data_IF_861215359116
#
_entry.id   IF_861215359116
#
_cell.length_a   1.000
_cell.length_b   1.000
_cell.length_c   1.000
_cell.angle_alpha   90.00
_cell.angle_beta   90.00
_cell.angle_gamma   90.00
#
_symmetry.space_group_name_H-M   'P 1'
#
loop_
_entity.id
_entity.type
_entity.pdbx_description
1 polymer ?
#
# COMPACT_ATOMS: atom_id res chain seq x y z
N UNK A 1 -13.15 14.42 -20.10
CA UNK A 1 -12.95 15.23 -19.03
C UNK A 1 -11.88 14.54 -18.34
N UNK A 2 -10.77 14.84 -18.46
CA UNK A 2 -9.44 13.77 -17.58
C UNK A 2 -9.60 14.48 -16.00
N UNK A 3 -10.00 13.41 -15.71
CA UNK A 3 -10.61 13.47 -13.89
C UNK A 3 -9.02 13.41 -13.42
N UNK A 4 -8.67 14.37 -12.95
CA UNK A 4 -7.49 14.72 -12.17
C UNK A 4 -7.80 13.99 -10.67
N UNK A 5 -7.44 12.31 -10.52
CA UNK A 5 -8.03 12.47 -8.84
C UNK A 5 -6.23 12.82 -8.26
N UNK A 6 -6.12 13.01 -6.91
CA UNK A 6 -5.21 13.22 -5.89
C UNK A 6 -5.40 12.23 -5.59
N UNK A 7 -4.07 11.30 -6.25
CA UNK A 7 -3.65 10.20 -5.14
C UNK A 7 -2.81 10.61 -4.35
N UNK A 8 -2.84 11.25 -2.82
CA UNK A 8 -2.33 11.76 -1.86
C UNK A 8 -1.96 10.34 -1.14
N UNK A 9 -0.82 9.85 -2.04
CA UNK A 9 0.01 8.55 -1.19
C UNK A 9 1.11 9.25 -0.51
N UNK A 10 0.46 9.66 0.62
CA UNK A 10 2.01 9.96 1.86
C UNK A 10 2.63 8.88 2.00
N UNK A 11 3.45 7.93 1.06
CA UNK A 11 4.81 7.34 0.80
C UNK A 11 5.98 8.27 1.75
N UNK A 12 5.78 8.92 2.14
CA UNK A 12 7.61 9.18 2.39
C UNK A 12 8.41 7.80 2.27
N UNK A 13 8.88 7.62 1.05
CA UNK A 13 9.79 6.48 0.75
C UNK A 13 10.79 7.51 0.44
N UNK A 14 12.52 7.12 0.54
CA UNK A 14 13.69 7.71 0.52
C UNK A 14 14.78 6.49 1.22
N UNK A 15 15.46 5.66 0.44
CA UNK A 15 16.33 4.18 0.76
C UNK A 15 17.16 4.54 1.28
N UNK A 16 17.58 3.14 1.99
CA UNK A 16 18.97 2.58 1.95
C UNK A 16 19.39 1.93 0.94
N UNK A 17 20.48 2.51 0.92
CA UNK A 17 21.04 1.81 -0.05
C UNK A 17 21.32 0.19 0.30
N UNK A 18 20.36 -0.56 0.13
CA UNK A 18 20.59 -2.04 0.21
C UNK A 18 21.15 -2.43 -0.57
N UNK A 19 22.66 -2.86 -0.30
CA UNK A 19 23.57 -3.50 -1.47
C UNK A 19 22.81 -4.74 -1.65
N UNK A 20 22.82 -4.61 -3.23
CA UNK A 20 22.76 -6.06 -4.54
C UNK A 20 21.48 -6.73 -4.09
N UNK A 21 20.29 -6.28 -3.31
CA UNK A 21 19.11 -6.53 -3.44
C UNK A 21 18.54 -6.91 -4.53
N UNK A 22 18.29 -8.20 -5.14
CA UNK A 22 17.70 -8.27 -6.56
C UNK A 22 16.19 -8.21 -6.19
N UNK A 23 15.85 -7.92 -6.98
CA UNK A 23 13.78 -7.56 -6.72
C UNK A 23 13.34 -8.49 -5.83
N UNK A 24 12.70 -8.15 -4.60
CA UNK A 24 12.12 -8.99 -3.12
C UNK A 24 11.35 -9.23 -3.69
N UNK A 25 10.45 -10.75 -3.66
CA UNK A 25 9.49 -11.13 -3.85
C UNK A 25 8.74 -11.73 -2.47
N UNK A 26 9.15 -11.49 -1.53
CA UNK A 26 8.46 -11.98 -0.46
C UNK A 26 8.37 -10.37 0.75
N UNK A 27 7.43 -10.24 1.46
CA UNK A 27 7.63 -9.23 2.56
C UNK A 27 8.12 -9.56 3.52
N UNK A 28 8.48 -8.60 4.65
CA UNK A 28 9.49 -8.64 5.68
C UNK A 28 9.56 -7.37 6.28
N UNK A 29 9.64 -7.60 7.78
CA UNK A 29 9.59 -6.98 8.87
C UNK A 29 10.82 -6.85 9.68
N UNK A 30 11.74 -5.43 9.35
CA UNK A 30 12.91 -5.04 10.58
C UNK A 30 12.26 -4.86 11.91
N UNK A 31 12.49 -6.02 12.86
CA UNK A 31 12.30 -4.84 14.18
C UNK A 31 13.77 -4.78 15.06
N UNK A 32 13.81 -3.50 15.75
CA UNK A 32 15.02 -3.27 16.78
C UNK A 32 14.70 -4.65 18.08
N UNK A 33 15.67 -5.31 17.63
CA UNK A 33 16.31 -6.26 18.41
C UNK A 33 16.12 -5.99 20.21
N UNK A 34 16.08 -4.63 20.62
CA UNK A 34 16.34 -4.42 22.10
C UNK A 34 14.41 -3.81 22.20
N UNK A 35 14.00 -3.10 21.77
CA UNK A 35 12.51 -3.00 21.80
C UNK A 35 11.27 -3.51 21.46
N UNK A 36 11.98 -4.72 19.77
CA UNK A 36 10.68 -5.53 19.30
C UNK A 36 9.83 -4.48 18.79
N UNK A 37 10.18 -3.45 18.26
CA UNK A 37 9.61 -2.37 17.43
C UNK A 37 9.78 -2.51 15.87
N UNK A 38 9.21 -2.57 14.77
CA UNK A 38 9.24 -2.69 13.49
C UNK A 38 9.71 -1.24 13.26
N UNK A 39 11.24 -1.06 12.75
CA UNK A 39 11.89 -0.18 11.77
C UNK A 39 11.83 0.52 10.79
N UNK A 40 11.57 -0.53 9.71
CA UNK A 40 11.64 -0.74 8.39
C UNK A 40 10.43 -2.20 7.81
N UNK A 41 10.35 -2.03 6.86
CA UNK A 41 9.67 -3.25 6.01
C UNK A 41 9.67 -2.88 4.34
N UNK A 42 9.63 -4.12 3.96
CA UNK A 42 9.35 -4.76 2.42
C UNK A 42 8.11 -5.13 2.27
N UNK A 43 6.90 -4.16 1.62
CA UNK A 43 5.95 -5.22 1.23
C UNK A 43 5.49 -5.80 -0.24
N UNK A 44 5.42 -6.53 -0.88
CA UNK A 44 5.00 -7.06 -2.25
C UNK A 44 4.25 -7.69 -2.25
N UNK A 45 2.97 -7.31 -1.51
CA UNK A 45 1.91 -8.12 -1.13
C UNK A 45 1.72 -9.50 -1.94
N UNK A 46 2.60 -9.99 -2.72
CA UNK A 46 2.42 -11.44 -2.75
C UNK A 46 1.99 -12.56 -1.67
N UNK A 47 2.01 -12.22 -1.31
CA UNK A 47 0.66 -13.08 0.02
C UNK A 47 -0.20 -12.58 0.90
N UNK A 48 -0.56 -11.32 0.20
CA UNK A 48 -1.57 -10.61 0.44
C UNK A 48 -1.84 -9.80 1.51
N UNK A 49 -1.98 -8.93 2.56
CA UNK A 49 -1.44 -7.61 3.14
C UNK A 49 -0.79 -7.89 3.41
N UNK A 50 0.14 -6.79 3.67
CA UNK A 50 1.42 -6.96 5.11
C UNK A 50 1.14 -6.74 5.88
N UNK A 51 2.18 -7.47 6.77
CA UNK A 51 1.31 -7.30 8.40
C UNK A 51 1.43 -6.18 8.56
N UNK A 52 0.29 -5.64 9.57
CA UNK A 52 -0.08 -4.63 9.79
C UNK A 52 -0.60 -3.77 9.15
N UNK A 53 -0.69 -3.73 7.86
CA UNK A 53 -1.12 -2.62 6.64
C UNK A 53 -2.48 -3.22 7.11
N UNK A 54 -3.65 -1.84 6.98
CA UNK A 54 -4.72 -2.25 6.74
C UNK A 54 -5.68 -0.74 6.05
N UNK A 55 -6.45 -0.66 5.69
CA UNK A 55 -7.57 0.31 5.19
C UNK A 55 -8.16 0.83 6.53
N UNK A 56 -8.51 1.81 6.34
CA UNK A 56 -8.75 3.06 7.49
C UNK A 56 -10.13 3.12 7.82
N UNK A 57 -10.96 2.55 8.81
CA UNK A 57 -11.97 2.45 8.70
C UNK A 57 -12.97 3.68 9.37
N UNK A 58 -13.38 4.58 8.25
CA UNK A 58 -14.06 5.85 8.60
C UNK A 58 -15.44 5.81 8.96
N UNK A 59 -15.94 4.59 9.05
CA UNK A 59 -17.10 4.67 9.80
C UNK A 59 -17.66 5.08 10.98
N UNK A 60 -16.88 4.79 11.77
CA UNK A 60 -16.81 5.21 13.09
C UNK A 60 -16.79 6.78 13.55
N UNK A 61 -15.71 7.72 12.64
CA UNK A 61 -15.96 8.86 12.47
C UNK A 61 -17.25 9.79 12.61
N UNK A 62 -17.22 10.95 13.49
CA UNK A 62 -18.67 11.51 13.80
C UNK A 62 -19.10 12.27 12.74
N UNK A 63 -18.23 12.59 11.89
CA UNK A 63 -18.99 13.27 10.46
C UNK A 63 -18.91 11.98 9.16
N UNK A 64 -19.17 10.65 9.93
CA UNK A 64 -19.17 9.73 8.17
C UNK A 64 -19.69 10.24 7.18
N UNK A 65 -19.56 10.27 6.31
CA UNK A 65 -20.50 10.45 4.99
C UNK A 65 -20.16 9.01 4.15
N UNK A 66 -21.36 8.34 4.30
CA UNK A 66 -21.75 7.17 3.11
C UNK A 66 -21.06 7.32 2.07
N UNK A 67 -20.50 6.21 1.24
CA UNK A 67 -19.82 6.44 0.01
C UNK A 67 -18.38 7.25 -0.24
N UNK A 68 -18.50 8.20 0.64
CA UNK A 68 -17.59 8.65 0.63
C UNK A 68 -15.90 8.29 0.81
N UNK A 69 -15.67 7.07 1.65
CA UNK A 69 -14.78 6.44 1.72
C UNK A 69 -14.68 5.11 1.16
N UNK A 70 -14.11 4.40 0.80
CA UNK A 70 -13.46 2.70 0.17
C UNK A 70 -12.50 2.70 0.40
N UNK A 71 -11.97 1.55 0.43
CA UNK A 71 -11.18 0.50 0.58
C UNK A 71 -9.97 0.05 -0.58
N UNK A 72 -9.01 -0.19 -0.46
CA UNK A 72 -8.14 -0.32 -1.31
C UNK A 72 -8.14 -2.14 -1.30
N UNK A 73 -7.60 -2.70 -2.42
CA UNK A 73 -7.67 -4.20 -2.36
C UNK A 73 -6.36 -4.60 -3.10
N UNK A 74 -5.68 -5.53 -2.27
CA UNK A 74 -4.61 -6.62 -3.01
C UNK A 74 -5.20 -7.64 -4.26
N UNK A 75 -5.15 -7.28 -5.18
CA UNK A 75 -5.25 -7.80 -6.52
C UNK A 75 -4.24 -8.53 -6.98
N UNK A 76 -4.42 -9.96 -7.75
CA UNK A 76 -4.07 -10.87 -8.30
C UNK A 76 -4.22 -10.16 -10.32
N UNK A 77 -3.11 -10.93 -10.77
CA UNK A 77 -3.55 -10.49 -12.46
C UNK A 77 -4.34 -9.17 -12.79
N UNK A 78 -4.90 -9.44 -14.02
CA UNK A 78 -5.80 -7.90 -14.53
C UNK A 78 -6.82 -7.76 -13.59
N UNK A 79 -6.67 -6.27 -13.49
CA UNK A 79 -8.04 -5.49 -12.95
C UNK A 79 -9.06 -5.13 -13.12
N UNK A 80 -9.85 -5.30 -12.43
CA UNK A 80 -11.67 -5.98 -12.63
C UNK A 80 -12.15 -4.81 -13.20
N UNK A 81 -11.54 -3.83 -13.65
CA UNK A 81 -11.83 -2.77 -14.56
C UNK A 81 -11.47 -2.72 -16.15
N UNK A 82 -11.93 -2.92 -16.94
CA UNK A 82 -11.75 -3.10 -18.51
C UNK A 82 -10.94 -2.22 -18.81
N UNK A 83 -9.52 -2.06 -19.49
CA UNK A 83 -8.76 -1.65 -20.39
C UNK A 83 -8.34 -0.44 -19.16
N UNK A 84 -8.50 -0.86 -17.85
CA UNK A 84 -7.32 0.06 -16.37
C UNK A 84 -6.07 -1.51 -16.87
N UNK A 85 -4.72 -0.59 -16.27
CA UNK A 85 -3.57 -1.51 -15.77
C UNK A 85 -3.85 -2.14 -14.45
N UNK A 86 -2.64 -2.85 -13.92
CA UNK A 86 -1.73 -3.49 -14.62
C UNK A 86 -2.37 -4.90 -14.70
N UNK A 87 -1.82 -5.44 -16.44
CA UNK A 87 -1.70 -7.11 -16.31
C UNK A 87 -0.97 -7.82 -15.08
N UNK A 88 0.14 -7.17 -15.47
CA UNK A 88 1.33 -8.64 -14.24
C UNK A 88 1.83 -7.54 -13.24
N UNK A 89 1.65 -7.80 -12.15
CA UNK A 89 2.44 -6.70 -11.19
C UNK A 89 4.24 -6.78 -11.47
N UNK A 90 4.51 -5.50 -10.75
CA UNK A 90 5.97 -5.65 -10.74
C UNK A 90 7.19 -6.32 -10.08
N UNK A 91 6.97 -7.47 -9.24
CA UNK A 91 7.11 -8.17 -8.66
C UNK A 91 7.62 -9.14 -9.48
N UNK A 92 6.34 -10.23 -9.39
CA UNK A 92 6.60 -11.24 -10.37
C UNK A 92 6.13 -11.12 -11.84
N UNK A 93 5.81 -9.94 -12.08
CA UNK A 93 5.67 -9.51 -13.95
C UNK A 93 4.83 -10.96 -14.47
N UNK A 94 4.37 -11.62 -13.56
CA UNK A 94 2.99 -12.47 -14.24
C UNK A 94 1.34 -12.15 -13.84
N UNK A 95 0.97 -13.26 -13.81
CA UNK A 95 -0.48 -13.23 -13.81
C UNK A 95 -0.60 -13.29 -12.55
N UNK A 96 0.24 -14.49 -11.89
CA UNK A 96 0.35 -14.64 -10.31
C UNK A 96 0.46 -13.77 -8.88
N UNK A 97 1.41 -12.29 -9.98
CA UNK A 97 1.72 -11.43 -9.03
C UNK A 97 0.81 -10.74 -8.33
N UNK A 98 0.98 -10.05 -7.34
CA UNK A 98 -0.16 -9.20 -6.52
C UNK A 98 -0.05 -7.38 -6.39
N UNK A 99 -1.11 -6.88 -6.51
CA UNK A 99 -0.57 -5.27 -6.84
C UNK A 99 -1.46 -4.63 -5.18
N UNK A 100 -1.33 -3.42 -4.98
CA UNK A 100 -2.64 -2.98 -3.98
C UNK A 100 -3.16 -2.31 -5.48
N UNK A 101 -4.90 -1.95 -5.41
CA UNK A 101 -5.34 -2.01 -6.31
C UNK A 101 -6.27 -0.62 -5.83
N UNK A 102 -6.36 0.79 -6.25
CA UNK A 102 -7.37 1.56 -5.75
C UNK A 102 -8.22 1.73 -7.13
N UNK A 103 -9.66 0.80 -6.81
CA UNK A 103 -10.47 0.98 -7.75
C UNK A 103 -11.32 1.83 -7.89
N UNK A 104 -11.28 2.99 -8.37
CA UNK A 104 -11.64 3.88 -8.34
C UNK A 104 -13.09 4.39 -9.67
N UNK A 105 -12.94 3.36 -10.57
CA UNK A 105 -14.58 2.71 -11.13
C UNK A 105 -15.35 2.95 -10.63
N UNK A 106 -16.70 3.96 -10.79
CA UNK A 106 -18.01 3.75 -10.27
C UNK A 106 -17.48 4.70 -9.46
N UNK A 107 -16.92 4.99 -8.48
CA UNK A 107 -16.62 5.97 -7.38
C UNK A 107 -16.98 7.59 -7.65
N UNK A 108 -17.76 8.06 -6.48
CA UNK A 108 -17.94 9.27 -6.26
C UNK A 108 -16.96 10.11 -6.76
N UNK A 109 -17.26 11.41 -7.41
CA UNK A 109 -16.01 12.63 -7.22
C UNK A 109 -15.51 12.91 -6.19
N UNK A 110 -14.22 13.12 -5.71
CA UNK A 110 -13.80 13.32 -4.19
C UNK A 110 -14.12 12.19 -3.57
N UNK A 111 -14.45 11.08 -4.05
CA UNK A 111 -14.06 10.26 -2.41
C UNK A 111 -12.70 9.41 -2.46
N UNK A 112 -12.71 8.78 -1.46
CA UNK A 112 -11.26 8.79 -0.36
C UNK A 112 -11.45 7.41 -0.31
N UNK A 113 -9.37 7.06 -0.18
CA UNK A 113 -9.44 5.69 0.47
C UNK A 113 -8.08 6.09 0.56
N UNK A 114 -7.63 5.42 2.13
CA UNK A 114 -6.95 5.82 2.90
C UNK A 114 -6.51 4.15 3.79
N UNK A 115 -5.07 3.85 3.53
CA UNK A 115 -4.48 2.62 4.57
C UNK A 115 -3.36 3.37 5.21
N UNK A 116 -3.52 3.06 6.50
CA UNK A 116 -2.50 3.04 7.26
C UNK A 116 -1.71 1.68 7.48
N UNK A 117 -0.40 1.98 7.81
CA UNK A 117 0.60 1.32 7.81
C UNK A 117 0.91 0.69 9.31
N UNK A 118 2.11 -0.20 9.83
CA UNK A 118 2.28 -0.25 11.43
C UNK A 118 3.16 1.16 11.45
N UNK A 119 3.01 1.03 12.63
CA UNK A 119 4.11 1.97 13.79
C UNK A 119 5.18 1.88 13.97
N UNK A 120 6.25 2.54 12.85
CA UNK A 120 7.47 2.03 12.82
C UNK A 120 8.09 3.12 13.55
N UNK A 121 9.69 2.55 14.88
CA UNK A 121 10.23 3.36 15.66
C UNK A 121 11.13 3.92 14.44
N UNK A 122 10.74 5.50 14.30
CA UNK A 122 11.48 6.50 13.27
C UNK A 122 12.66 6.87 14.19
N UNK A 123 13.03 6.82 15.14
CA UNK A 123 14.32 7.17 16.23
C UNK A 123 15.76 6.03 16.06
N UNK A 124 15.59 4.88 15.47
CA UNK A 124 16.17 3.86 14.99
C UNK A 124 17.40 3.76 14.21
N UNK A 125 17.09 4.63 13.35
CA UNK A 125 18.29 5.01 12.10
C UNK A 125 17.98 6.74 11.78
N UNK A 126 18.77 7.26 11.82
CA UNK A 126 19.16 8.80 11.12
C UNK A 126 18.23 9.33 10.38
N UNK A 127 18.05 8.60 9.23
CA UNK A 127 17.57 8.79 8.45
C UNK A 127 16.48 7.73 7.41
N UNK A 128 15.52 8.29 7.15
CA UNK A 128 13.85 7.12 6.80
C UNK A 128 14.03 7.20 5.57
N UNK A 129 13.99 6.11 4.83
CA UNK A 129 13.45 5.92 3.73
C UNK A 129 11.53 5.39 3.44
#
# INVERSE_FOLDING_TARGET
MRNFFEILIRLFCFCRNFGNAENPTESEIWLNEETNKPVGFICTWEDGWCDGWYNVDHTKEENYVPNKFFDLVVRQGASSSPATGPAYDRTLRTEEGHYLLLEASQKMFLSQAEIASPVFDVTAYEEYC
#
